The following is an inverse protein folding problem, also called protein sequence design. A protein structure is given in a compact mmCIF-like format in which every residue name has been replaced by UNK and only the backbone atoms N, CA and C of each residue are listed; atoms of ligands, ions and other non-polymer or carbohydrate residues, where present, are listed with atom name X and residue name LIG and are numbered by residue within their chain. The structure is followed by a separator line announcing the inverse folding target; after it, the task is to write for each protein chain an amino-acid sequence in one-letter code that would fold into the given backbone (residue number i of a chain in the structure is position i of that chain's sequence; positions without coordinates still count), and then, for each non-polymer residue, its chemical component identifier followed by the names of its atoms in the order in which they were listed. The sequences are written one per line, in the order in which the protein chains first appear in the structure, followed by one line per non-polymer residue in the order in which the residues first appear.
data_IF_149218881906
#
_entry.id   IF_149218881906
#
_cell.length_a   1.000
_cell.length_b   1.000
_cell.length_c   1.000
_cell.angle_alpha   90.00
_cell.angle_beta   90.00
_cell.angle_gamma   90.00
#
_symmetry.space_group_name_H-M   'P 1'
#
loop_
_entity.id
_entity.type
_entity.pdbx_description
1 polymer ?
#
# COMPACT_ATOMS: atom_id res chain seq x y z
N UNK A 1 29.04 3.82 0.79
CA UNK A 1 28.62 3.03 2.15
C UNK A 1 28.39 1.85 1.83
N UNK A 2 28.46 0.79 2.49
CA UNK A 2 28.40 -0.22 3.06
C UNK A 2 27.06 -0.86 3.40
N UNK A 3 26.48 -1.39 2.51
CA UNK A 3 25.15 -1.96 2.53
C UNK A 3 25.61 -2.87 4.13
N UNK A 4 24.31 -3.36 4.22
CA UNK A 4 23.60 -4.11 5.55
C UNK A 4 22.62 -5.03 5.95
N UNK A 5 22.39 -6.24 5.37
CA UNK A 5 21.10 -6.48 5.44
C UNK A 5 20.52 -6.75 7.29
N UNK A 6 19.73 -6.18 7.90
CA UNK A 6 19.10 -6.42 8.90
C UNK A 6 17.67 -6.77 9.46
N UNK A 7 17.30 -7.37 9.80
CA UNK A 7 15.90 -8.19 9.97
C UNK A 7 15.47 -7.91 11.37
N UNK A 8 14.51 -7.08 10.94
CA UNK A 8 13.59 -6.90 12.36
C UNK A 8 12.75 -7.66 12.79
N UNK A 9 12.20 -7.62 14.00
CA UNK A 9 11.88 -8.93 14.22
C UNK A 9 10.63 -8.35 15.50
N UNK A 10 9.36 -8.67 15.92
CA UNK A 10 8.02 -8.85 16.84
C UNK A 10 7.75 -9.73 16.49
N UNK A 11 7.16 -10.25 17.94
CA UNK A 11 5.87 -11.15 17.97
C UNK A 11 4.90 -10.60 18.31
N UNK A 12 3.63 -11.36 18.36
CA UNK A 12 2.46 -10.39 18.19
C UNK A 12 1.38 -11.23 17.85
N UNK A 13 0.27 -11.11 18.58
CA UNK A 13 -1.10 -11.78 17.58
C UNK A 13 -1.46 -11.32 16.56
N UNK A 14 -1.91 -12.06 15.71
CA UNK A 14 -2.65 -11.73 14.54
C UNK A 14 -4.11 -11.46 14.46
N UNK A 15 -5.00 -10.14 14.41
CA UNK A 15 -6.10 -10.32 13.84
C UNK A 15 -6.80 -8.97 13.69
N UNK A 16 -7.36 -8.43 13.14
CA UNK A 16 -6.94 -8.27 11.25
C UNK A 16 -5.86 -7.51 10.97
N UNK A 17 -5.32 -6.61 12.21
CA UNK A 17 -4.02 -5.74 11.64
C UNK A 17 -2.92 -6.14 11.33
N UNK A 18 -1.98 -5.70 10.66
CA UNK A 18 -0.49 -6.04 10.32
C UNK A 18 0.30 -5.41 10.69
N UNK A 19 1.76 -6.03 11.28
CA UNK A 19 2.56 -5.40 12.02
C UNK A 19 3.55 -4.15 11.10
N UNK A 20 3.97 -3.55 11.33
CA UNK A 20 5.28 -2.57 10.19
C UNK A 20 5.68 -1.50 11.23
N UNK A 21 7.07 -1.56 10.59
CA UNK A 21 7.87 -0.93 10.85
C UNK A 21 8.20 0.48 10.12
N UNK A 22 8.23 1.77 10.47
CA UNK A 22 8.47 2.80 10.33
C UNK A 22 9.97 3.96 10.82
N UNK A 23 10.60 4.37 10.31
CA UNK A 23 11.87 5.07 10.83
C UNK A 23 12.12 6.10 10.03
N UNK A 24 13.22 6.71 10.82
CA UNK A 24 14.28 8.12 10.46
C UNK A 24 15.20 8.01 8.56
N UNK A 25 14.93 7.22 7.90
CA UNK A 25 15.24 6.91 6.96
C UNK A 25 14.78 6.00 5.88
N UNK A 26 15.06 6.53 4.63
CA UNK A 26 14.33 6.08 2.91
C UNK A 26 13.98 4.72 3.63
N UNK A 27 14.99 3.97 3.71
CA UNK A 27 14.22 2.37 3.76
C UNK A 27 13.24 1.67 4.94
N UNK A 28 13.18 2.53 5.73
CA UNK A 28 12.16 2.57 6.69
C UNK A 28 10.94 3.64 6.67
N UNK A 29 11.02 4.48 5.63
CA UNK A 29 10.09 5.55 4.99
C UNK A 29 9.96 6.77 5.32
N UNK A 30 11.01 7.27 6.55
CA UNK A 30 11.17 8.56 7.02
C UNK A 30 10.00 8.99 7.39
N UNK A 31 9.52 8.12 8.54
CA UNK A 31 8.57 8.69 9.79
C UNK A 31 6.96 8.58 8.78
N UNK A 32 6.84 8.23 7.80
CA UNK A 32 5.85 8.62 6.81
C UNK A 32 5.22 6.63 6.97
N UNK A 33 3.95 6.78 7.51
CA UNK A 33 3.25 5.12 7.51
C UNK A 33 2.71 4.98 6.44
N UNK A 34 2.63 5.90 5.51
CA UNK A 34 2.01 5.38 3.79
C UNK A 34 3.35 4.23 3.06
N UNK A 35 4.60 4.61 3.43
CA UNK A 35 6.18 4.28 3.36
C UNK A 35 6.74 3.57 4.47
N UNK A 36 6.15 2.79 4.92
CA UNK A 36 6.45 2.07 6.15
C UNK A 36 6.40 0.83 5.71
N UNK A 37 6.91 -0.15 6.13
CA UNK A 37 7.77 -1.36 5.79
C UNK A 37 6.63 -2.37 6.72
N UNK A 38 5.49 -3.11 6.15
CA UNK A 38 4.85 -4.14 6.55
C UNK A 38 5.73 -5.62 6.58
N UNK A 39 5.86 -5.55 8.36
CA UNK A 39 6.40 -7.09 8.37
C UNK A 39 5.54 -8.38 7.84
N UNK A 40 6.32 -9.57 7.40
CA UNK A 40 5.63 -10.76 7.09
C UNK A 40 6.10 -11.81 8.42
N UNK A 41 4.70 -12.58 8.13
CA UNK A 41 4.63 -13.67 9.58
C UNK A 41 5.40 -14.59 9.33
N UNK A 42 6.11 -15.44 10.27
CA UNK A 42 7.26 -16.55 9.82
C UNK A 42 6.41 -17.70 9.67
N UNK A 43 5.44 -17.94 10.40
CA UNK A 43 4.38 -19.08 10.98
C UNK A 43 3.12 -18.78 11.59
N UNK A 44 2.20 -19.43 10.89
CA UNK A 44 0.75 -19.36 11.71
C UNK A 44 0.72 -20.31 12.68
N UNK A 45 1.14 -19.45 13.76
CA UNK A 45 0.83 -20.30 15.38
C UNK A 45 0.44 -18.60 16.06
N UNK A 46 -0.22 -19.16 17.33
CA UNK A 46 -0.79 -18.31 18.32
C UNK A 46 0.52 -17.02 19.23
N UNK A 47 1.21 -17.21 18.68
CA UNK A 47 2.58 -16.10 19.25
C UNK A 47 3.28 -16.42 17.55
N UNK A 48 3.33 -15.47 16.95
CA UNK A 48 3.31 -15.69 15.65
C UNK A 48 4.32 -14.32 15.39
N UNK A 49 5.89 -14.65 15.23
CA UNK A 49 6.96 -14.51 14.81
C UNK A 49 6.79 -13.27 13.81
N UNK A 50 7.12 -11.93 13.18
CA UNK A 50 7.03 -10.75 11.90
C UNK A 50 8.20 -10.61 11.81
N UNK A 51 8.39 -10.46 10.81
CA UNK A 51 10.34 -10.03 9.97
C UNK A 51 10.14 -9.29 9.44
N UNK A 52 10.72 -8.39 8.70
CA UNK A 52 11.06 -7.71 7.57
C UNK A 52 12.79 -7.60 8.10
N UNK A 53 13.24 -7.74 6.76
CA UNK A 53 14.81 -7.80 6.11
C UNK A 53 14.96 -6.43 5.91
N UNK A 54 15.50 -5.51 5.72
CA UNK A 54 15.67 -4.52 5.16
C UNK A 54 17.27 -4.18 5.30
N UNK A 55 17.58 -3.60 3.78
CA UNK A 55 19.11 -2.81 3.67
C UNK A 55 19.15 -2.02 3.80
N UNK A 56 20.24 -1.74 4.95
CA UNK A 56 20.67 -0.42 5.48
C UNK A 56 22.15 0.14 5.30
N UNK A 57 22.17 1.24 5.61
CA UNK A 57 23.91 1.66 5.91
C UNK A 57 24.43 1.28 6.72
N UNK A 58 25.82 0.59 7.07
CA UNK A 58 26.34 0.30 8.25
C UNK A 58 27.44 0.99 8.58
N UNK A 59 27.07 1.42 10.14
CA UNK A 59 27.42 2.54 10.87
C UNK A 59 26.57 4.18 11.45
N UNK A 60 25.71 3.73 10.73
CA UNK A 60 24.60 5.16 10.59
C UNK A 60 23.56 4.82 11.42
N UNK A 61 23.46 5.56 12.52
CA UNK A 61 22.10 5.10 13.61
C UNK A 61 20.92 5.43 13.10
N UNK A 62 19.95 4.57 13.37
CA UNK A 62 18.47 4.53 12.58
C UNK A 62 17.74 4.31 13.77
N UNK A 63 16.84 5.73 13.87
CA UNK A 63 15.44 5.76 14.46
C UNK A 63 14.52 4.58 14.27
N UNK A 64 14.22 4.02 14.98
CA UNK A 64 12.60 3.09 14.16
C UNK A 64 11.11 3.07 15.35
N UNK A 65 10.24 2.83 14.71
CA UNK A 65 9.17 2.65 15.72
C UNK A 65 7.93 0.89 14.99
N UNK A 66 7.79 0.38 15.95
CA UNK A 66 6.58 -0.33 14.89
C UNK A 66 5.66 -0.19 16.04
N UNK A 67 4.09 0.07 15.09
CA UNK A 67 3.03 -0.01 14.81
C UNK A 67 2.33 -1.47 14.24
N UNK A 68 0.62 -1.34 14.25
CA UNK A 68 0.00 -1.93 13.60
C UNK A 68 -1.00 -0.91 12.94
N UNK A 69 -1.69 -1.87 11.83
CA UNK A 69 -2.51 -0.93 10.70
C UNK A 69 -3.00 -2.13 9.54
N UNK A 70 -3.48 -1.49 8.52
CA UNK A 70 -4.37 -1.91 7.11
C UNK A 70 -3.86 -1.61 6.52
N UNK A 71 -3.07 -2.63 5.30
CA UNK A 71 -2.14 -2.21 4.51
C UNK A 71 -3.34 -2.31 3.49
N UNK A 72 -3.72 -1.27 3.09
CA UNK A 72 -5.17 -1.35 1.89
C UNK A 72 -4.45 -1.44 0.74
N UNK A 73 -4.75 -1.94 -0.02
CA UNK A 73 -4.74 -2.09 -1.48
C UNK A 73 -5.52 -1.19 -2.73
N UNK A 74 -4.54 -0.63 -2.96
CA UNK A 74 -5.04 0.96 -3.56
C UNK A 74 -6.18 0.40 -4.82
N UNK A 75 -6.92 1.14 -4.79
CA UNK A 75 -8.04 1.39 -5.23
C UNK A 75 -7.98 1.87 -7.06
N UNK A 76 -7.30 0.90 -7.46
CA UNK A 76 -7.43 1.42 -9.24
C UNK A 76 -8.50 2.27 -9.89
N UNK A 77 -7.95 3.19 -9.44
CA UNK A 77 -8.77 4.47 -10.35
C UNK A 77 -8.99 4.47 -11.98
N UNK A 78 -8.14 3.66 -12.49
CA UNK A 78 -8.11 3.28 -13.97
C UNK A 78 -9.33 2.78 -14.42
N UNK A 79 -10.18 1.70 -13.70
CA UNK A 79 -10.74 0.37 -13.90
C UNK A 79 -12.46 1.71 -14.23
N UNK A 80 -12.28 3.14 -13.31
CA UNK A 80 -13.21 3.92 -13.40
C UNK A 80 -13.24 5.13 -14.80
N UNK A 81 -12.13 5.30 -15.12
CA UNK A 81 -12.49 5.85 -16.33
C UNK A 81 -12.35 5.64 -17.97
N UNK A 82 -11.85 3.55 -18.29
CA UNK A 82 -12.38 2.72 -19.00
C UNK A 82 -13.45 3.20 -18.96
N UNK A 83 -14.43 2.66 -18.23
CA UNK A 83 -15.99 2.95 -17.86
C UNK A 83 -16.90 4.11 -18.12
N UNK A 84 -16.20 5.17 -17.91
CA UNK A 84 -16.53 6.41 -18.52
C UNK A 84 -16.47 7.01 -20.11
N UNK A 85 -15.74 6.56 -20.29
CA UNK A 85 -15.97 6.53 -22.21
C UNK A 85 -16.23 6.22 -22.91
N UNK A 86 -16.97 4.97 -22.06
CA UNK A 86 -18.51 4.29 -22.99
C UNK A 86 -19.62 4.38 -22.45
N UNK A 87 -19.82 5.69 -22.01
CA UNK A 87 -21.58 6.04 -21.65
C UNK A 87 -21.24 7.54 -22.20
N UNK A 88 -20.68 7.47 -23.70
CA UNK A 88 -21.26 9.04 -24.42
C UNK A 88 -21.83 7.91 -25.90
N UNK A 89 -22.79 8.45 -26.50
CA UNK A 89 -23.29 7.97 -27.64
C UNK A 89 -24.29 6.80 -27.91
N UNK A 90 -25.38 6.78 -27.31
CA UNK A 90 -27.10 6.68 -28.30
C UNK A 90 -27.86 7.39 -27.60
N UNK A 91 -28.02 9.16 -28.52
CA UNK A 91 -29.09 10.07 -28.11
C UNK A 91 -29.52 9.77 -29.71
N UNK A 92 -30.26 8.99 -30.20
CA UNK A 92 -31.13 8.98 -31.34
C UNK A 92 -32.59 10.31 -30.90
N UNK A 93 -32.01 11.57 -31.50
CA UNK A 93 -32.94 12.46 -31.39
C UNK A 93 -33.59 12.34 -32.73
N UNK A 94 -34.86 12.12 -33.23
CA UNK A 94 -35.46 11.93 -34.35
C UNK A 94 -35.94 13.52 -34.44
N UNK A 95 -35.43 14.33 -35.22
CA UNK A 95 -36.24 15.31 -35.82
C UNK A 95 -36.69 15.49 -36.83
N UNK A 96 -38.26 15.39 -36.81
CA UNK A 96 -38.30 15.30 -38.53
C UNK A 96 -39.16 16.49 -38.68
N UNK A 97 -38.37 17.94 -39.20
CA UNK A 97 -38.67 19.20 -39.31
C UNK A 97 -39.59 19.09 -40.58
N UNK A 98 -40.52 20.13 -40.91
CA UNK A 98 -41.85 20.30 -41.35
C UNK A 98 -41.76 20.29 -42.75
N UNK A 99 -42.34 19.19 -43.90
CA UNK A 99 -42.56 19.00 -45.17
C UNK A 99 -44.11 19.21 -45.44
N UNK A 100 -44.47 20.72 -45.68
CA UNK A 100 -46.02 20.68 -46.41
C UNK A 100 -46.25 19.92 -47.62
N UNK A 101 -47.94 20.07 -47.86
CA UNK A 101 -48.68 20.58 -49.11
C UNK A 101 -49.83 20.70 -48.53
#
# INVERSE_FOLDING_TARGET
MTPSQVTFEIRGTLLPEVFAICGSCDALGNWNPQNAVALLPENETASMLWKATILLSRGVSVQHCYFKGYFLEPKTIVKLLLTMDNLESTGEADTRGPGGR
#
